data_IF_013626357682
#
_entry.id   IF_013626357682
#
_cell.length_a   1.000
_cell.length_b   1.000
_cell.length_c   1.000
_cell.angle_alpha   90.00
_cell.angle_beta   90.00
_cell.angle_gamma   90.00
#
_symmetry.space_group_name_H-M   'P 1'
#
loop_
_entity.id
_entity.type
_entity.pdbx_description
1 polymer ?
#
# COMPACT_ATOMS: atom_id res chain seq x y z
N UNK A 1 38.54 -16.34 40.21
CA UNK A 1 38.22 -14.93 39.97
C UNK A 1 38.01 -14.51 38.37
N UNK A 2 37.98 -15.61 37.67
CA UNK A 2 38.06 -15.53 36.24
C UNK A 2 36.51 -15.94 34.69
N UNK A 3 35.48 -16.84 36.35
CA UNK A 3 34.22 -17.17 35.32
C UNK A 3 33.20 -16.39 35.59
N UNK A 4 33.49 -15.62 36.18
CA UNK A 4 32.09 -14.49 36.85
C UNK A 4 32.23 -13.24 35.22
N UNK A 5 32.92 -12.79 35.04
CA UNK A 5 33.21 -12.00 34.14
C UNK A 5 32.83 -12.62 32.56
N UNK A 6 33.40 -13.51 32.67
CA UNK A 6 32.44 -13.92 31.28
C UNK A 6 31.05 -14.55 31.16
N UNK A 7 30.24 -14.34 32.24
CA UNK A 7 28.54 -14.44 32.34
C UNK A 7 28.26 -13.14 32.27
N UNK A 8 28.76 -11.94 32.78
CA UNK A 8 28.21 -10.64 32.25
C UNK A 8 28.57 -10.06 30.82
N UNK A 9 29.49 -10.28 30.42
CA UNK A 9 29.85 -10.42 29.04
C UNK A 9 28.96 -11.14 28.42
N UNK A 10 28.74 -12.32 28.29
CA UNK A 10 27.77 -12.59 27.30
C UNK A 10 26.18 -12.30 27.80
N UNK A 11 26.13 -12.12 28.95
CA UNK A 11 25.01 -11.40 29.15
C UNK A 11 24.33 -9.48 28.23
N UNK A 12 25.60 -9.25 28.32
CA UNK A 12 25.56 -8.11 27.95
C UNK A 12 25.82 -8.77 25.86
N UNK A 13 26.02 -9.06 25.48
CA UNK A 13 26.52 -9.32 24.42
C UNK A 13 24.60 -10.23 23.81
N UNK A 14 23.99 -10.58 24.18
CA UNK A 14 22.64 -11.18 24.40
C UNK A 14 21.81 -9.80 24.00
N UNK A 15 21.96 -8.87 25.12
CA UNK A 15 21.29 -7.46 25.30
C UNK A 15 21.44 -6.80 24.49
N UNK A 16 23.45 -6.35 23.97
CA UNK A 16 22.93 -5.65 22.58
C UNK A 16 22.30 -6.38 21.57
N UNK A 17 22.39 -7.64 20.99
CA UNK A 17 21.45 -8.60 19.69
C UNK A 17 20.23 -7.81 19.80
N UNK A 18 19.75 -8.20 21.21
CA UNK A 18 18.45 -7.71 20.71
C UNK A 18 18.14 -6.47 21.09
N UNK A 19 18.88 -5.23 21.60
CA UNK A 19 18.23 -3.53 21.43
C UNK A 19 19.17 -3.53 19.50
N UNK A 20 20.23 -4.27 19.10
CA UNK A 20 20.15 -3.92 17.66
C UNK A 20 18.85 -4.30 16.84
N UNK A 21 18.63 -5.35 17.19
CA UNK A 21 17.26 -5.68 16.78
C UNK A 21 16.35 -5.08 16.60
N UNK A 22 15.76 -4.21 17.88
CA UNK A 22 14.47 -3.77 18.17
C UNK A 22 14.87 -2.28 17.37
N UNK A 23 16.30 -1.50 17.20
CA UNK A 23 16.39 -0.35 16.81
C UNK A 23 16.85 -0.81 15.03
N UNK A 24 16.88 -1.50 14.37
CA UNK A 24 16.92 -1.95 13.01
C UNK A 24 15.02 -2.00 12.63
N UNK A 25 14.27 -2.86 13.81
CA UNK A 25 12.97 -3.13 13.06
C UNK A 25 12.27 -1.28 13.21
N UNK A 26 12.69 -0.56 14.69
CA UNK A 26 12.10 0.38 14.65
C UNK A 26 12.63 1.83 13.34
N UNK A 27 14.57 1.50 12.80
CA UNK A 27 14.49 2.17 11.67
C UNK A 27 14.11 1.71 10.47
N UNK A 28 13.74 0.64 10.32
CA UNK A 28 12.59 -0.04 9.16
C UNK A 28 11.29 0.57 9.33
N UNK A 29 10.38 0.45 10.29
CA UNK A 29 9.10 0.93 10.59
C UNK A 29 9.10 2.42 10.31
N UNK A 30 9.95 2.82 10.53
CA UNK A 30 10.29 4.70 10.44
C UNK A 30 10.88 5.19 8.81
N UNK A 31 10.83 4.17 8.27
CA UNK A 31 11.39 4.57 7.05
C UNK A 31 10.51 4.35 5.83
N UNK A 32 9.30 3.85 6.37
CA UNK A 32 8.22 3.92 5.50
C UNK A 32 7.66 5.27 6.08
N UNK A 33 7.55 5.88 4.84
CA UNK A 33 7.55 7.86 5.92
C UNK A 33 5.85 7.37 5.51
N UNK A 34 4.71 8.72 6.15
CA UNK A 34 3.55 8.65 6.11
C UNK A 34 2.87 8.75 4.74
N UNK A 35 4.02 9.40 3.61
CA UNK A 35 3.54 9.76 2.58
C UNK A 35 3.40 7.99 1.55
N UNK A 36 4.51 7.52 1.74
CA UNK A 36 4.10 6.29 1.11
C UNK A 36 3.31 5.72 1.08
N UNK A 37 2.80 5.37 2.91
CA UNK A 37 1.90 4.60 3.15
C UNK A 37 0.43 5.52 2.69
N UNK A 38 0.61 6.56 2.30
CA UNK A 38 -0.73 7.49 1.75
C UNK A 38 -1.00 6.99 0.46
N UNK A 39 0.21 7.13 -0.74
CA UNK A 39 0.53 6.96 -2.07
C UNK A 39 -0.17 5.00 -1.96
N UNK A 40 0.64 4.23 -1.31
CA UNK A 40 -0.18 2.95 -1.31
C UNK A 40 -1.64 2.76 -1.11
N UNK A 41 -1.79 3.62 0.00
CA UNK A 41 -3.35 3.75 0.17
C UNK A 41 -4.45 4.36 -1.52
N UNK A 42 -3.53 5.30 -1.80
CA UNK A 42 -4.26 5.46 -3.21
C UNK A 42 -4.28 4.58 -4.13
N UNK A 43 -3.16 3.48 -4.53
CA UNK A 43 -3.05 2.91 -5.31
C UNK A 43 -4.18 1.78 -5.06
N UNK A 44 -4.11 1.16 -3.61
CA UNK A 44 -5.21 0.04 -3.59
C UNK A 44 -6.72 0.78 -3.96
N UNK A 45 -7.16 2.06 -3.95
CA UNK A 45 -8.35 2.35 -3.88
C UNK A 45 -8.58 2.41 -5.53
N UNK A 46 -7.17 2.74 -6.32
CA UNK A 46 -7.43 2.79 -7.95
C UNK A 46 -7.53 1.34 -8.37
N UNK A 47 -7.15 0.24 -7.54
CA UNK A 47 -7.24 -1.23 -7.62
C UNK A 47 -8.73 -1.87 -7.98
N UNK A 48 -9.38 -1.36 -6.29
CA UNK A 48 -10.27 -1.77 -6.05
C UNK A 48 -11.20 -1.09 -6.76
N UNK A 49 -11.28 0.59 -7.64
CA UNK A 49 -12.18 0.98 -8.49
C UNK A 49 -12.12 0.46 -9.68
N UNK A 50 -10.91 -0.14 -10.41
CA UNK A 50 -10.81 -0.48 -11.64
C UNK A 50 -11.05 -1.96 -11.67
N UNK A 51 -11.15 -2.96 -11.04
CA UNK A 51 -12.14 -4.42 -10.42
C UNK A 51 -13.68 -4.02 -10.52
N UNK A 52 -13.99 -3.14 -10.35
CA UNK A 52 -15.24 -2.30 -10.43
C UNK A 52 -15.44 -2.20 -12.06
N UNK A 53 -14.76 -1.40 -12.49
CA UNK A 53 -15.04 -1.43 -13.64
C UNK A 53 -15.14 -2.26 -15.00
N UNK A 54 -13.85 -3.27 -14.47
CA UNK A 54 -13.93 -4.66 -14.98
C UNK A 54 -14.70 -5.31 -15.27
N UNK A 55 -15.77 -5.46 -13.76
CA UNK A 55 -16.87 -5.89 -13.45
C UNK A 55 -17.71 -5.54 -13.91
N UNK A 56 -18.00 -4.10 -14.18
CA UNK A 56 -19.47 -3.82 -14.80
C UNK A 56 -19.29 -3.90 -16.58
N UNK A 57 -18.19 -3.77 -17.07
CA UNK A 57 -17.83 -3.87 -18.61
C UNK A 57 -17.90 -5.23 -18.71
N UNK A 58 -17.79 -6.43 -17.87
CA UNK A 58 -17.97 -7.46 -18.10
C UNK A 58 -19.57 -8.06 -18.52
N UNK A 59 -20.16 -6.98 -17.78
CA UNK A 59 -22.39 -7.05 -17.67
C UNK A 59 -22.37 -6.55 -18.87
N UNK A 60 -21.65 -5.68 -19.85
CA UNK A 60 -22.14 -5.06 -21.11
C UNK A 60 -21.35 -6.06 -22.40
N UNK A 61 -20.74 -7.12 -22.21
CA UNK A 61 -20.13 -7.90 -23.26
C UNK A 61 -21.51 -8.92 -23.54
N UNK A 62 -22.50 -8.49 -25.18
CA UNK A 62 -23.23 -9.53 -25.01
C UNK A 62 -22.47 -11.27 -25.03
N UNK A 63 -23.52 -12.02 -24.11
CA UNK A 63 -23.68 -13.44 -24.90
C UNK A 63 -23.67 -13.72 -26.34
N UNK A 64 -22.40 -13.28 -27.50
CA UNK A 64 -22.82 -14.02 -28.81
C UNK A 64 -22.97 -15.35 -28.80
N UNK A 65 -23.99 -15.88 -29.26
CA UNK A 65 -24.53 -17.13 -29.20
C UNK A 65 -23.76 -18.23 -30.37
N UNK A 66 -22.42 -17.79 -30.96
CA UNK A 66 -21.60 -18.61 -31.19
C UNK A 66 -20.38 -19.33 -30.39
N UNK A 67 -20.24 -18.43 -29.23
CA UNK A 67 -19.47 -19.38 -28.19
C UNK A 67 -20.36 -19.69 -27.10
N UNK A 68 -21.09 -21.36 -27.40
CA UNK A 68 -22.08 -21.53 -25.88
C UNK A 68 -21.17 -21.56 -24.75
N UNK A 69 -21.81 -20.86 -23.62
CA UNK A 69 -21.14 -20.86 -22.14
C UNK A 69 -20.89 -22.09 -21.89
N UNK A 70 -19.67 -22.76 -22.03
CA UNK A 70 -19.04 -23.44 -21.79
C UNK A 70 -18.15 -23.13 -19.94
N UNK A 71 -18.72 -24.51 -19.73
CA UNK A 71 -18.18 -23.93 -17.79
C UNK A 71 -17.12 -23.76 -17.82
N UNK A 72 -15.89 -23.80 -18.84
CA UNK A 72 -14.62 -23.28 -18.73
C UNK A 72 -14.68 -21.88 -18.60
N UNK A 73 -15.13 -21.21 -19.97
CA UNK A 73 -14.78 -19.76 -20.70
C UNK A 73 -15.05 -18.82 -19.53
N UNK A 74 -15.70 -18.74 -18.67
CA UNK A 74 -16.35 -18.29 -17.54
C UNK A 74 -15.18 -18.13 -16.49
N UNK A 75 -14.53 -19.85 -16.44
CA UNK A 75 -13.31 -19.56 -15.41
C UNK A 75 -12.57 -19.15 -16.11
N UNK A 76 -11.96 -19.28 -17.11
CA UNK A 76 -10.55 -18.74 -17.94
C UNK A 76 -11.28 -16.51 -17.91
N UNK A 77 -12.13 -16.36 -17.77
CA UNK A 77 -12.70 -15.11 -18.01
C UNK A 77 -12.25 -14.22 -16.45
N UNK A 78 -13.11 -15.34 -15.40
CA UNK A 78 -12.39 -14.75 -13.99
C UNK A 78 -10.87 -14.67 -13.49
N UNK A 79 -10.43 -15.38 -14.10
CA UNK A 79 -8.80 -15.93 -14.05
C UNK A 79 -7.77 -14.39 -14.50
N UNK A 80 -8.64 -14.31 -16.01
CA UNK A 80 -7.88 -13.10 -16.53
C UNK A 80 -8.31 -11.60 -15.69
N UNK A 81 -9.47 -11.35 -15.27
CA UNK A 81 -9.99 -9.93 -14.50
C UNK A 81 -9.40 -10.19 -13.07
N UNK A 82 -8.89 -11.32 -12.71
CA UNK A 82 -8.31 -11.36 -11.71
C UNK A 82 -6.50 -11.05 -11.63
N UNK A 83 -6.08 -11.39 -12.47
CA UNK A 83 -4.48 -11.36 -13.46
C UNK A 83 -4.43 -9.12 -13.40
N UNK A 84 -5.64 -9.00 -14.00
CA UNK A 84 -5.55 -7.77 -14.31
C UNK A 84 -6.01 -7.18 -13.43
N UNK A 85 -6.55 -7.55 -12.14
CA UNK A 85 -6.69 -6.49 -11.14
C UNK A 85 -5.28 -6.39 -10.18
N UNK A 86 -4.95 -7.63 -10.24
CA UNK A 86 -3.05 -7.92 -9.92
C UNK A 86 -1.80 -6.81 -10.15
N UNK A 87 -2.18 -7.07 -11.88
CA UNK A 87 -1.11 -6.01 -12.28
C UNK A 87 -1.51 -4.10 -12.43
N UNK A 88 -2.99 -4.04 -11.84
CA UNK A 88 -3.01 -2.49 -11.71
C UNK A 88 -2.77 -2.07 -10.69
N UNK A 89 -1.62 -3.06 -9.53
CA UNK A 89 -1.44 -2.19 -8.28
C UNK A 89 -0.17 -2.03 -8.67
N UNK A 90 0.82 -2.68 -9.72
CA UNK A 90 2.27 -2.18 -10.29
C UNK A 90 1.91 -1.29 -10.63
N UNK A 91 1.24 -0.77 -12.28
CA UNK A 91 1.36 0.08 -13.15
C UNK A 91 0.32 1.05 -13.31
N UNK A 92 -0.75 1.25 -12.10
CA UNK A 92 -1.60 2.40 -11.85
C UNK A 92 -2.26 2.59 -13.15
N UNK A 93 -3.13 1.48 -13.71
CA UNK A 93 -3.64 1.45 -15.42
C UNK A 93 -4.44 2.37 -15.53
N UNK A 94 -4.86 3.59 -14.66
CA UNK A 94 -6.03 5.19 -14.48
C UNK A 94 -4.97 6.06 -14.14
N UNK A 95 -3.72 5.81 -13.33
CA UNK A 95 -3.28 6.92 -12.74
C UNK A 95 -3.89 8.24 -12.31
N UNK A 96 -5.53 7.68 -11.11
CA UNK A 96 -5.95 8.31 -10.32
C UNK A 96 -5.49 8.11 -8.94
N UNK A 97 -4.59 7.17 -8.61
CA UNK A 97 -4.02 7.27 -7.26
C UNK A 97 -3.20 8.35 -7.58
N UNK A 98 -1.96 8.62 -8.49
CA UNK A 98 -1.56 9.89 -8.72
C UNK A 98 -1.88 10.95 -8.14
N UNK A 99 -3.06 11.27 -9.00
CA UNK A 99 -4.15 12.33 -8.77
C UNK A 99 -4.50 12.78 -7.47
N UNK A 100 -5.38 11.37 -6.83
CA UNK A 100 -5.94 11.37 -5.48
C UNK A 100 -4.62 12.29 -4.48
N UNK A 101 -3.56 11.61 -4.70
CA UNK A 101 -2.33 11.79 -3.68
C UNK A 101 -1.98 13.01 -4.22
N UNK A 102 -1.91 13.61 -4.70
CA UNK A 102 -1.42 15.30 -5.11
C UNK A 102 -2.55 16.09 -4.45
N UNK A 103 -4.07 15.53 -4.78
CA UNK A 103 -4.85 16.32 -4.45
C UNK A 103 -5.09 16.44 -2.93
N UNK A 104 -4.85 15.33 -2.07
CA UNK A 104 -4.28 15.14 -0.40
C UNK A 104 -3.15 15.94 -0.05
N UNK A 105 -2.13 16.09 -0.55
CA UNK A 105 -0.95 16.62 -0.46
C UNK A 105 -1.19 18.13 -0.56
N UNK A 106 -2.20 18.66 -1.32
CA UNK A 106 -2.33 20.23 -1.77
C UNK A 106 -2.87 20.54 -0.55
N UNK A 107 -4.13 19.93 -0.48
CA UNK A 107 -5.36 19.95 0.58
C UNK A 107 -4.51 19.90 2.47
N UNK A 108 -3.65 19.16 2.34
CA UNK A 108 -2.81 19.23 3.38
C UNK A 108 -1.94 19.69 3.87
N UNK A 109 -1.40 20.73 2.51
CA UNK A 109 -0.62 21.90 2.66
C UNK A 109 -1.16 23.41 3.34
N UNK A 110 -2.75 23.15 2.60
CA UNK A 110 -3.51 24.26 3.24
C UNK A 110 -3.72 24.12 4.66
N UNK A 111 -3.88 23.27 5.09
CA UNK A 111 -4.30 22.98 6.56
C UNK A 111 -3.15 23.20 7.61
N UNK A 112 -2.54 22.84 7.35
CA UNK A 112 -1.24 23.21 7.77
C UNK A 112 -0.81 24.67 8.04
N UNK A 113 -0.72 25.41 6.80
CA UNK A 113 -0.53 26.43 6.69
C UNK A 113 -1.66 27.28 7.45
N UNK A 114 -2.86 26.89 7.28
CA UNK A 114 -4.21 27.69 8.40
C UNK A 114 -3.96 27.28 9.57
N UNK A 115 -3.36 26.57 10.13
CA UNK A 115 -2.66 26.10 11.92
C UNK A 115 -1.75 27.19 12.05
N UNK A 116 -0.91 27.40 11.64
CA UNK A 116 0.14 28.06 12.06
C UNK A 116 -0.90 29.70 11.78
N UNK A 117 -1.55 30.15 11.17
CA UNK A 117 -2.08 31.77 10.98
C UNK A 117 -2.66 31.74 12.06
N UNK A 118 -3.13 30.88 12.42
CA UNK A 118 -4.53 31.10 13.84
C UNK A 118 -3.41 31.06 14.90
N UNK A 119 -2.30 30.82 15.11
CA UNK A 119 -1.28 31.23 16.64
C UNK A 119 -0.68 32.45 16.24
N UNK A 120 -0.07 32.94 15.36
CA UNK A 120 0.80 34.12 15.51
C UNK A 120 -0.57 35.47 14.75
N UNK A 121 -1.47 35.92 15.48
CA UNK A 121 -1.54 37.37 15.59
C UNK A 121 -3.18 37.72 15.06
N UNK A 122 -3.40 38.30 15.99
CA UNK A 122 -4.45 39.29 16.21
C UNK A 122 -5.97 38.95 16.07
#
# INVERSE_FOLDING_TARGET
MQISGAYDMLGASLSQGAAQKADNIKKAVSAQTDDEKLMESCKNLEAEFFKLMLKEMKKTVPDSGFLDKTAGHDVIKDLYYESLGQHAGENSPLGLARTIYEQFKANRVDAETAAENTLEGK
#
